data_IF_684593816726
#
_entry.id   IF_684593816726
#
_cell.length_a   1.000
_cell.length_b   1.000
_cell.length_c   1.000
_cell.angle_alpha   90.00
_cell.angle_beta   90.00
_cell.angle_gamma   90.00
#
_symmetry.space_group_name_H-M   'P 1'
#
loop_
_entity.id
_entity.type
_entity.pdbx_description
1 polymer ?
#
# COMPACT_ATOMS: atom_id res chain seq x y z
N UNK A 1 37.49 5.07 7.47
CA UNK A 1 35.58 5.08 6.84
C UNK A 1 34.56 4.68 7.58
N UNK A 2 33.70 5.18 8.29
CA UNK A 2 32.80 4.57 8.95
C UNK A 2 32.15 4.22 8.43
N UNK A 3 31.40 2.92 8.60
CA UNK A 3 30.08 1.84 8.26
C UNK A 3 29.30 2.53 7.23
N UNK A 4 28.84 3.98 8.16
CA UNK A 4 27.85 4.29 7.26
C UNK A 4 28.10 4.98 5.78
N UNK A 5 28.66 5.41 5.83
CA UNK A 5 29.74 6.39 4.42
C UNK A 5 29.66 4.70 3.52
N UNK A 6 30.26 3.60 3.67
CA UNK A 6 30.09 2.14 2.97
C UNK A 6 29.10 1.80 2.65
N UNK A 7 27.70 2.11 3.96
CA UNK A 7 26.82 1.84 3.31
C UNK A 7 25.95 2.20 2.52
N UNK A 8 26.42 3.87 2.67
CA UNK A 8 25.42 4.71 1.83
C UNK A 8 25.72 4.41 -0.07
N UNK A 9 26.84 4.74 0.30
CA UNK A 9 27.43 4.18 -1.31
C UNK A 9 27.22 2.93 -1.73
N UNK A 10 26.96 1.55 -0.97
CA UNK A 10 26.72 0.39 -1.74
C UNK A 10 24.58 0.38 -1.82
N UNK A 11 24.31 1.20 -0.98
CA UNK A 11 23.32 1.11 -1.24
C UNK A 11 22.74 2.42 -2.83
N UNK A 12 23.42 3.31 -2.89
CA UNK A 12 23.29 4.21 -4.00
C UNK A 12 23.37 3.10 -5.15
N UNK A 13 24.31 1.86 -5.34
CA UNK A 13 24.21 1.32 -6.40
C UNK A 13 22.81 0.89 -7.09
N UNK A 14 21.97 0.17 -6.03
CA UNK A 14 20.92 -0.58 -6.27
C UNK A 14 20.25 0.71 -7.18
N UNK A 15 19.86 1.90 -7.17
CA UNK A 15 19.35 3.00 -7.60
C UNK A 15 19.86 3.28 -8.87
N UNK A 16 20.81 2.76 -9.34
CA UNK A 16 21.15 2.85 -10.51
C UNK A 16 20.44 1.65 -11.51
N UNK A 17 19.68 0.54 -10.64
CA UNK A 17 19.13 -0.40 -11.59
C UNK A 17 17.40 -0.46 -11.26
N UNK A 18 17.17 0.32 -10.44
CA UNK A 18 15.80 0.38 -9.84
C UNK A 18 15.08 2.07 -9.96
N UNK A 19 13.90 2.20 -10.96
CA UNK A 19 13.44 3.34 -11.33
C UNK A 19 12.71 4.08 -9.89
N UNK A 20 12.98 4.11 -9.26
CA UNK A 20 12.60 4.22 -7.70
C UNK A 20 13.05 6.16 -7.61
N UNK A 21 12.07 7.23 -7.04
CA UNK A 21 12.21 8.50 -6.99
C UNK A 21 12.92 8.09 -5.47
N UNK A 22 13.58 9.47 -5.55
CA UNK A 22 14.83 9.56 -4.32
C UNK A 22 13.90 10.17 -3.07
N UNK A 23 13.15 10.61 -2.93
CA UNK A 23 12.03 10.93 -1.54
C UNK A 23 11.54 9.42 -1.28
N UNK A 24 11.27 8.44 -1.88
CA UNK A 24 10.61 7.02 -2.40
C UNK A 24 11.78 6.49 -1.40
N UNK A 25 12.91 6.16 -2.06
CA UNK A 25 14.08 5.32 -1.44
C UNK A 25 14.37 4.95 -0.06
N UNK A 26 14.02 5.87 1.00
CA UNK A 26 13.81 4.92 2.27
C UNK A 26 12.93 4.23 2.85
N UNK A 27 11.42 4.16 2.25
CA UNK A 27 10.35 3.26 2.06
C UNK A 27 10.96 2.62 1.53
N UNK A 28 11.34 1.75 0.10
CA UNK A 28 11.43 0.94 -0.56
C UNK A 28 12.58 0.09 0.46
N UNK A 29 13.34 0.75 1.17
CA UNK A 29 15.12 0.45 1.87
C UNK A 29 14.31 -0.26 2.99
N UNK A 30 13.36 0.40 4.03
CA UNK A 30 12.59 -0.12 4.95
C UNK A 30 11.91 -1.56 4.82
N UNK A 31 11.32 -1.41 3.48
CA UNK A 31 10.74 -2.75 3.13
C UNK A 31 11.62 -3.89 2.78
N UNK A 32 12.84 -3.57 2.30
CA UNK A 32 13.63 -4.84 2.27
C UNK A 32 14.22 -5.38 3.18
N UNK A 33 14.54 -4.32 4.08
CA UNK A 33 15.08 -4.70 5.37
C UNK A 33 13.82 -5.59 6.22
N UNK A 34 12.55 -5.30 6.20
CA UNK A 34 11.61 -5.42 6.79
C UNK A 34 11.40 -6.92 6.28
N UNK A 35 11.32 -7.54 5.10
CA UNK A 35 10.60 -8.85 4.19
C UNK A 35 12.21 -9.43 4.81
N UNK A 36 12.68 -9.06 5.51
CA UNK A 36 13.99 -10.04 5.56
C UNK A 36 14.30 -10.28 7.26
N UNK A 37 12.86 -10.03 7.78
CA UNK A 37 12.73 -10.15 9.22
C UNK A 37 11.92 -11.73 9.28
N UNK A 38 11.75 -12.12 10.16
CA UNK A 38 10.96 -12.81 10.69
C UNK A 38 10.10 -12.45 11.30
N UNK A 39 8.34 -12.62 11.30
CA UNK A 39 6.90 -12.90 12.59
C UNK A 39 6.64 -11.17 12.42
N UNK A 40 7.32 -10.23 11.34
CA UNK A 40 7.34 -8.82 11.45
C UNK A 40 5.77 -8.43 10.93
N UNK A 41 4.56 -7.96 11.15
CA UNK A 41 3.84 -7.22 10.39
C UNK A 41 4.25 -6.78 9.07
N UNK A 42 4.18 -7.24 8.17
CA UNK A 42 4.56 -6.83 6.38
C UNK A 42 3.63 -5.70 5.93
N UNK A 43 3.93 -4.25 5.06
CA UNK A 43 3.13 -3.69 4.83
C UNK A 43 3.23 -4.35 3.51
N UNK A 44 2.26 -4.12 2.49
CA UNK A 44 2.37 -4.66 1.32
C UNK A 44 3.11 -3.23 0.19
N UNK A 45 4.20 -4.08 -0.52
CA UNK A 45 4.72 -2.92 -1.50
C UNK A 45 4.02 -2.73 -2.81
N UNK A 46 3.40 -1.88 -2.88
CA UNK A 46 2.48 -1.44 -4.25
C UNK A 46 3.51 0.02 -5.47
N UNK A 47 3.91 -0.94 -6.19
CA UNK A 47 4.65 0.00 -7.45
C UNK A 47 3.68 0.42 -8.41
N UNK A 48 2.98 1.87 -8.84
CA UNK A 48 2.32 2.22 -9.66
C UNK A 48 3.18 2.92 -10.64
N UNK A 49 2.29 3.33 -11.50
CA UNK A 49 2.78 4.32 -12.65
C UNK A 49 2.69 4.38 -14.70
N UNK A 50 3.02 4.50 -14.93
CA UNK A 50 2.56 4.32 -16.38
C UNK A 50 3.03 3.30 -17.05
N UNK A 51 2.89 2.86 -18.51
CA UNK A 51 3.64 1.86 -18.74
C UNK A 51 5.18 2.51 -19.30
N UNK A 52 6.06 1.55 -19.54
CA UNK A 52 7.53 2.18 -19.66
C UNK A 52 8.11 3.16 -18.62
N UNK A 53 7.53 2.49 -17.29
CA UNK A 53 8.30 3.41 -16.02
C UNK A 53 9.16 1.93 -14.95
N UNK A 54 9.25 0.79 -15.82
CA UNK A 54 10.01 -0.05 -15.24
C UNK A 54 9.21 -0.49 -14.09
N UNK A 55 7.88 -0.94 -14.02
CA UNK A 55 7.83 -1.30 -12.79
C UNK A 55 7.94 -2.90 -12.13
N UNK A 56 7.43 -3.57 -13.42
CA UNK A 56 7.99 -5.19 -13.62
C UNK A 56 9.67 -5.55 -13.19
N UNK A 57 10.26 -4.38 -14.20
CA UNK A 57 11.85 -5.21 -13.46
C UNK A 57 12.24 -4.57 -12.30
N UNK A 58 11.83 -3.39 -11.37
CA UNK A 58 11.57 -3.10 -10.27
C UNK A 58 11.31 -3.96 -9.11
N UNK A 59 10.07 -4.63 -9.60
CA UNK A 59 9.75 -5.71 -8.66
C UNK A 59 10.35 -6.70 -9.00
N UNK A 60 10.93 -6.94 -9.88
CA UNK A 60 11.73 -8.70 -10.24
C UNK A 60 13.00 -8.53 -9.28
N UNK A 61 13.74 -7.24 -10.17
CA UNK A 61 15.02 -7.13 -8.66
C UNK A 61 14.95 -7.04 -7.15
N UNK A 62 13.75 -6.31 -6.95
CA UNK A 62 13.52 -6.02 -5.41
C UNK A 62 13.27 -7.58 -4.71
N UNK A 63 12.55 -8.37 -5.55
CA UNK A 63 12.14 -9.78 -5.05
C UNK A 63 13.40 -10.60 -5.17
N UNK A 64 14.59 -10.36 -5.86
CA UNK A 64 16.05 -11.17 -6.50
C UNK A 64 16.65 -10.85 -5.15
N UNK A 65 16.33 -9.68 -4.24
CA UNK A 65 16.83 -9.19 -3.21
C UNK A 65 16.88 -10.05 -1.55
N UNK A 66 15.54 -11.29 -1.84
CA UNK A 66 15.30 -11.36 -0.75
C UNK A 66 14.76 -12.86 -0.81
N UNK A 67 13.96 -13.34 -1.87
CA UNK A 67 13.79 -14.12 -2.51
C UNK A 67 13.77 -14.77 -3.67
N UNK A 68 14.67 -14.84 -3.91
CA UNK A 68 15.17 -15.39 -5.93
C UNK A 68 14.69 -16.70 -6.32
N UNK A 69 13.66 -16.33 -7.05
CA UNK A 69 12.98 -17.96 -7.53
C UNK A 69 12.65 -17.99 -9.25
N UNK A 70 12.55 -18.89 -9.95
CA UNK A 70 12.76 -19.10 -11.10
C UNK A 70 11.57 -18.51 -12.30
N UNK A 71 10.35 -18.53 -11.03
CA UNK A 71 8.72 -17.47 -11.35
C UNK A 71 9.19 -16.41 -10.53
N UNK A 72 9.59 -14.96 -10.81
CA UNK A 72 9.72 -14.07 -9.56
C UNK A 72 8.66 -12.91 -9.87
N UNK A 73 7.66 -13.02 -10.79
CA UNK A 73 6.18 -12.35 -11.01
C UNK A 73 5.22 -13.32 -11.68
N UNK A 74 4.01 -13.23 -10.93
CA UNK A 74 2.76 -13.94 -10.91
C UNK A 74 1.86 -13.21 -11.56
N UNK A 75 0.96 -13.71 -12.31
CA UNK A 75 -0.31 -12.40 -13.02
C UNK A 75 -1.40 -12.62 -11.98
N UNK A 76 -2.18 -11.31 -12.18
CA UNK A 76 -3.02 -11.04 -11.12
C UNK A 76 -3.75 -12.05 -10.44
N UNK A 77 -3.93 -12.41 -9.64
CA UNK A 77 -4.95 -13.11 -8.97
C UNK A 77 -6.74 -13.72 -9.23
N UNK A 78 -6.87 -14.49 -9.52
CA UNK A 78 -8.43 -14.80 -10.11
C UNK A 78 -9.53 -14.68 -8.86
N UNK A 79 -8.88 -14.89 -7.60
CA UNK A 79 -9.78 -15.10 -6.19
C UNK A 79 -8.76 -15.41 -5.24
N UNK A 80 -9.29 -15.41 -4.09
CA UNK A 80 -8.88 -15.15 -2.71
C UNK A 80 -7.57 -16.71 -2.40
N UNK A 81 -7.83 -17.70 -3.08
CA UNK A 81 -7.26 -19.42 -2.82
C UNK A 81 -6.24 -18.99 -3.36
N UNK A 82 -5.86 -17.93 -4.57
CA UNK A 82 -4.31 -17.79 -5.36
C UNK A 82 -3.78 -17.13 -4.89
N UNK A 83 -4.03 -15.85 -3.54
CA UNK A 83 -3.34 -14.94 -2.85
C UNK A 83 -2.86 -15.83 -2.10
N UNK A 84 -3.59 -17.03 -1.15
CA UNK A 84 -3.30 -17.74 -0.33
C UNK A 84 -2.23 -18.87 -0.64
N UNK A 85 -2.71 -19.55 -1.66
CA UNK A 85 -1.71 -20.59 -2.56
C UNK A 85 0.06 -19.94 -2.35
N UNK A 86 -0.61 -18.95 -3.25
CA UNK A 86 1.05 -18.19 -3.40
C UNK A 86 1.89 -17.71 -2.16
N UNK A 87 1.12 -17.43 -1.58
CA UNK A 87 2.10 -17.39 0.05
C UNK A 87 2.78 -18.29 0.80
N UNK A 88 1.80 -20.09 0.53
CA UNK A 88 2.38 -20.67 0.93
C UNK A 88 3.27 -21.27 0.11
N UNK A 89 3.25 -20.75 -1.06
CA UNK A 89 4.84 -21.90 -1.33
C UNK A 89 6.30 -20.24 -1.88
N UNK A 90 5.83 -19.10 -1.48
CA UNK A 90 6.76 -18.31 -2.06
C UNK A 90 6.81 -17.54 -0.24
N UNK A 91 8.17 -17.12 0.10
CA UNK A 91 8.70 -16.14 1.21
C UNK A 91 8.29 -15.08 0.72
N UNK A 92 8.13 -14.47 -0.41
CA UNK A 92 7.26 -12.80 -0.77
C UNK A 92 6.40 -13.11 -2.07
N UNK A 93 5.12 -13.19 -1.91
CA UNK A 93 4.16 -12.49 -2.70
C UNK A 93 4.09 -11.90 -3.81
N UNK A 94 4.34 -11.87 -4.82
CA UNK A 94 4.57 -10.70 -5.92
C UNK A 94 3.45 -10.91 -7.15
N UNK A 95 2.76 -9.95 -7.50
CA UNK A 95 1.94 -10.27 -8.57
C UNK A 95 1.88 -8.97 -9.48
N UNK A 96 1.59 -9.08 -10.63
CA UNK A 96 1.86 -8.03 -11.68
C UNK A 96 0.78 -7.78 -12.60
N UNK A 97 0.81 -6.63 -13.16
CA UNK A 97 -0.43 -6.04 -14.14
C UNK A 97 -1.83 -6.41 -13.62
N UNK A 98 -1.90 -6.08 -12.37
CA UNK A 98 -3.07 -5.43 -11.54
C UNK A 98 -3.86 -4.38 -12.33
N UNK A 99 -4.95 -4.32 -12.58
CA UNK A 99 -5.59 -3.79 -12.87
C UNK A 99 -6.68 -2.82 -11.87
N UNK A 100 -7.20 -3.77 -10.88
CA UNK A 100 -7.93 -3.12 -9.75
C UNK A 100 -7.88 -4.98 -9.06
N UNK A 101 -8.40 -5.17 -7.43
CA UNK A 101 -8.43 -5.63 -6.71
C UNK A 101 -10.17 -5.84 -6.04
N UNK A 102 -10.66 -6.61 -5.95
CA UNK A 102 -11.72 -7.00 -5.16
C UNK A 102 -11.59 -6.67 -3.51
N UNK A 103 -12.17 -6.28 -2.74
CA UNK A 103 -13.23 -6.04 -1.46
C UNK A 103 -12.35 -7.28 -0.79
N UNK A 104 -12.57 -8.70 -1.25
CA UNK A 104 -12.46 -9.96 -0.44
C UNK A 104 -10.73 -9.78 -0.77
N UNK A 105 -10.12 -9.51 -1.99
CA UNK A 105 -9.08 -9.86 -2.47
C UNK A 105 -8.15 -8.25 -1.50
N UNK A 106 -8.13 -7.55 -0.94
CA UNK A 106 -8.18 -6.56 -0.37
C UNK A 106 -7.76 -6.94 1.15
N UNK A 107 -9.02 -7.44 1.35
CA UNK A 107 -9.04 -8.26 2.92
C UNK A 107 -7.88 -9.03 2.82
N UNK A 108 -7.68 -10.16 1.91
CA UNK A 108 -6.64 -11.15 2.03
C UNK A 108 -5.24 -10.85 2.19
N UNK A 109 -5.17 -9.16 1.39
CA UNK A 109 -3.90 -8.91 1.45
C UNK A 109 -3.90 -8.43 3.20
N UNK A 110 -4.39 -7.81 3.23
CA UNK A 110 -4.46 -7.38 4.79
C UNK A 110 -4.62 -8.77 5.73
N UNK A 111 -4.83 -9.87 5.64
CA UNK A 111 -4.61 -10.78 6.31
C UNK A 111 -3.07 -11.38 6.24
N UNK A 112 -2.50 -11.23 5.27
CA UNK A 112 -1.20 -11.63 5.12
C UNK A 112 -0.33 -10.68 5.78
N UNK A 113 -0.57 -9.58 5.37
CA UNK A 113 0.42 -8.64 6.03
C UNK A 113 0.44 -8.49 7.21
N UNK A 114 -0.24 -8.77 8.47
CA UNK A 114 -0.22 -8.57 9.74
C UNK A 114 -0.30 -10.13 10.46
N UNK A 115 -0.83 -11.20 9.55
CA UNK A 115 -0.61 -12.65 9.95
C UNK A 115 -2.57 -13.15 10.22
N UNK A 116 -2.98 -13.81 9.52
CA UNK A 116 -4.18 -14.58 10.06
C UNK A 116 -4.22 -16.49 9.10
N UNK A 117 -4.98 -16.85 9.72
CA UNK A 117 -5.54 -18.05 8.66
C UNK A 117 -6.60 -17.85 7.88
N UNK A 118 -6.13 -18.47 6.68
CA UNK A 118 -7.71 -18.77 5.50
C UNK A 118 -7.44 -19.99 5.64
N UNK A 119 -8.93 -20.29 5.77
CA UNK A 119 -9.24 -22.00 6.13
C UNK A 119 -10.56 -22.39 5.09
N UNK A 120 -9.80 -22.94 4.28
CA UNK A 120 -10.73 -23.52 3.05
C UNK A 120 -11.19 -25.60 3.19
N UNK A 121 -12.24 -25.48 2.73
CA UNK A 121 -12.65 -27.18 2.47
C UNK A 121 -11.47 -27.79 1.78
N UNK A 122 -11.26 -28.74 2.44
CA UNK A 122 -10.57 -29.84 1.60
C UNK A 122 -11.32 -30.55 0.36
N UNK A 123 -11.10 -30.44 -0.75
CA UNK A 123 -12.28 -31.43 -1.60
C UNK A 123 -11.90 -33.09 -1.02
N UNK A 124 -12.79 -33.87 -1.36
CA UNK A 124 -12.87 -35.25 -1.26
C UNK A 124 -12.55 -35.47 0.31
N UNK A 125 -12.48 -34.62 1.58
CA UNK A 125 -12.52 -35.43 2.80
C UNK A 125 -13.82 -34.52 3.45
N UNK A 126 -14.17 -35.64 4.41
CA UNK A 126 -15.19 -35.47 4.96
C UNK A 126 -14.95 -34.69 6.41
N UNK A 127 -15.65 -33.09 6.10
CA UNK A 127 -15.21 -32.35 7.42
C UNK A 127 -13.99 -31.78 7.93
N UNK A 128 -12.94 -32.41 7.54
CA UNK A 128 -11.66 -31.32 7.73
C UNK A 128 -11.63 -30.01 7.04
N UNK A 129 -11.36 -29.16 7.82
CA UNK A 129 -10.69 -27.63 7.63
C UNK A 129 -9.20 -27.89 7.40
N UNK A 130 -8.76 -27.53 6.39
CA UNK A 130 -7.32 -26.85 5.98
C UNK A 130 -7.21 -25.44 6.40
N UNK A 131 -6.51 -24.85 7.41
CA UNK A 131 -6.14 -23.55 7.95
C UNK A 131 -4.63 -22.82 7.00
N UNK A 132 -4.51 -22.34 6.38
CA UNK A 132 -3.53 -21.74 6.08
C UNK A 132 -3.58 -20.66 6.64
N UNK A 133 -2.49 -20.78 7.70
CA UNK A 133 -1.64 -19.82 8.36
C UNK A 133 -0.48 -18.96 7.67
N UNK A 134 -0.83 -17.89 7.51
CA UNK A 134 0.61 -16.99 6.78
C UNK A 134 1.05 -15.79 6.94
N UNK A 135 1.72 -15.57 7.43
CA UNK A 135 2.21 -13.63 7.46
C UNK A 135 3.42 -13.67 6.40
N UNK A 136 3.30 -12.82 5.06
CA UNK A 136 4.37 -12.90 4.29
C UNK A 136 4.01 -11.33 3.16
N UNK A 137 5.62 -11.33 3.26
CA UNK A 137 5.72 -10.03 2.62
C UNK A 137 4.69 -9.92 1.32
N UNK A 138 4.34 -8.25 0.23
CA UNK A 138 3.41 -9.04 -0.49
C UNK A 138 4.08 -7.68 -1.52
N UNK A 139 3.95 -7.77 -2.71
CA UNK A 139 4.49 -6.96 -4.10
C UNK A 139 3.40 -7.19 -4.60
N UNK A 140 2.95 -5.67 -5.20
CA UNK A 140 1.71 -5.66 -6.44
C UNK A 140 2.26 -4.41 -6.91
N UNK A 141 2.19 -4.50 -8.47
CA UNK A 141 2.48 -3.73 -9.45
C UNK A 141 0.88 -3.59 -10.37
N UNK A 142 0.68 -2.23 -11.14
CA UNK A 142 -0.36 -2.05 -11.85
C UNK A 142 -0.07 -0.56 -12.54
N UNK A 143 -0.83 -0.19 -13.45
CA UNK A 143 -1.03 1.41 -14.17
C UNK A 143 -1.01 1.95 -12.72
N UNK A 144 -2.59 1.63 -12.61
CA UNK A 144 -3.10 2.83 -11.13
C UNK A 144 -3.08 1.73 -10.19
N UNK A 145 -2.54 2.74 -8.48
CA UNK A 145 -2.79 2.15 -7.48
C UNK A 145 -4.04 1.26 -7.27
N UNK A 146 -3.76 -0.23 -6.98
CA UNK A 146 -4.73 -0.62 -6.44
C UNK A 146 -5.42 -0.58 -5.21
N UNK A 147 -4.73 -0.45 -4.40
CA UNK A 147 -5.37 -0.28 -2.65
C UNK A 147 -5.90 0.85 -3.02
N UNK A 148 -7.34 0.65 -2.82
CA UNK A 148 -8.44 1.70 -2.31
C UNK A 148 -9.56 1.51 -0.82
N UNK A 149 -9.33 -0.10 -0.41
CA UNK A 149 -9.99 0.31 0.62
C UNK A 149 -9.52 0.80 1.93
N UNK A 150 -10.05 1.51 2.41
CA UNK A 150 -9.15 2.36 3.73
C UNK A 150 -8.12 1.65 4.33
N UNK A 151 -8.55 0.09 4.96
CA UNK A 151 -7.66 -0.56 5.82
C UNK A 151 -6.64 -1.54 5.00
N UNK A 152 -6.54 -1.37 3.87
CA UNK A 152 -5.50 -2.01 2.73
C UNK A 152 -4.75 -0.32 2.56
N UNK A 153 -4.97 0.66 2.63
CA UNK A 153 -4.26 1.84 2.19
C UNK A 153 -3.26 2.17 3.38
N UNK A 154 -3.88 2.30 4.77
CA UNK A 154 -3.04 1.90 5.96
C UNK A 154 -1.67 1.38 6.13
N UNK A 155 -1.84 -0.17 5.31
CA UNK A 155 -0.79 -1.01 5.50
C UNK A 155 0.13 -1.16 3.86
N UNK A 156 -0.41 -0.64 3.01
CA UNK A 156 0.61 -0.04 1.82
C UNK A 156 1.51 0.88 1.94
N UNK A 157 2.61 0.34 1.12
CA UNK A 157 3.36 1.50 0.55
C UNK A 157 3.71 1.64 -0.59
N UNK A 158 2.88 2.74 -1.23
CA UNK A 158 2.70 3.30 -2.50
C UNK A 158 3.80 3.83 -2.90
N UNK A 159 4.49 3.20 -3.96
CA UNK A 159 6.02 4.18 -4.71
C UNK A 159 5.16 4.02 -6.19
N UNK A 160 4.82 5.47 -6.67
CA UNK A 160 4.94 5.75 -7.79
C UNK A 160 6.23 5.76 -9.18
N UNK A 161 6.31 5.07 -9.80
CA UNK A 161 7.51 5.28 -10.75
C UNK A 161 7.91 5.79 -11.85
N UNK A 162 8.14 6.92 -11.93
CA UNK A 162 8.31 7.84 -13.36
C UNK A 162 8.46 7.53 -14.68
N UNK A 163 7.77 7.66 -15.51
CA UNK A 163 8.28 7.44 -16.95
C UNK A 163 9.27 7.18 -17.29
N UNK A 164 10.30 6.55 -17.46
CA UNK A 164 11.06 6.36 -18.65
C UNK A 164 11.42 7.09 -19.75
N UNK A 165 12.45 8.10 -19.96
CA UNK A 165 12.44 9.14 -21.36
C UNK A 165 12.67 8.05 -22.56
N UNK A 166 12.25 7.91 -23.40
CA UNK A 166 12.89 6.78 -24.49
C UNK A 166 14.41 6.85 -25.25
N UNK A 167 14.68 7.79 -25.02
CA UNK A 167 16.09 8.26 -25.74
C UNK A 167 17.05 7.34 -24.03
N UNK A 168 16.52 6.98 -22.98
CA UNK A 168 17.09 6.76 -22.05
C UNK A 168 17.25 4.87 -21.50
N UNK A 169 16.23 4.97 -22.09
CA UNK A 169 15.73 3.16 -22.41
C UNK A 169 16.66 2.32 -22.52
N UNK A 170 16.86 1.47 -21.98
CA UNK A 170 18.51 0.31 -22.52
C UNK A 170 17.81 -1.14 -22.82
N UNK A 171 18.32 -1.71 -23.53
CA UNK A 171 17.78 -3.33 -23.79
C UNK A 171 17.81 -4.18 -22.47
N UNK A 172 17.19 -5.39 -22.60
CA UNK A 172 17.32 -5.67 -21.25
C UNK A 172 18.70 -6.73 -20.85
N UNK A 173 19.18 -7.12 -22.32
CA UNK A 173 20.46 -8.25 -21.85
C UNK A 173 21.32 -7.19 -21.20
N UNK A 174 21.90 -5.78 -22.12
CA UNK A 174 22.26 -5.22 -20.84
C UNK A 174 22.37 -4.45 -19.94
N UNK A 175 20.66 -4.71 -19.46
CA UNK A 175 20.35 -4.07 -18.38
C UNK A 175 20.96 -5.61 -17.02
N UNK A 176 20.61 -6.37 -17.33
CA UNK A 176 20.53 -7.48 -17.19
C UNK A 176 21.88 -7.90 -16.40
N UNK A 177 22.93 -8.17 -17.68
CA UNK A 177 24.43 -7.99 -17.71
C UNK A 177 25.07 -7.10 -16.38
N UNK A 178 24.58 -5.71 -16.05
CA UNK A 178 24.66 -4.73 -15.58
C UNK A 178 24.30 -5.68 -14.10
N UNK A 179 23.06 -5.58 -14.25
CA UNK A 179 22.24 -6.29 -12.71
C UNK A 179 23.26 -7.03 -12.34
N UNK A 180 23.78 -8.54 -12.84
CA UNK A 180 24.34 -9.67 -12.48
C UNK A 180 25.56 -9.15 -11.94
N UNK A 181 26.26 -8.37 -12.62
CA UNK A 181 27.91 -7.87 -12.50
C UNK A 181 27.62 -7.34 -10.61
N UNK A 182 26.67 -6.15 -10.83
CA UNK A 182 26.84 -5.38 -9.87
C UNK A 182 25.86 -6.26 -8.16
N UNK A 183 24.99 -7.05 -8.23
CA UNK A 183 24.16 -7.69 -7.97
C UNK A 183 25.32 -8.40 -6.01
N UNK A 184 26.31 -8.35 -6.22
CA UNK A 184 26.56 -9.07 -5.26
C UNK A 184 27.10 -7.99 -4.09
N UNK A 185 27.18 -6.32 -4.83
CA UNK A 185 27.99 -5.48 -3.96
C UNK A 185 26.71 -4.81 -3.26
N UNK A 186 25.70 -4.81 -4.08
CA UNK A 186 24.30 -4.63 -3.49
C UNK A 186 23.74 -5.22 -2.52
N UNK A 187 23.90 -6.41 -2.79
CA UNK A 187 23.21 -7.90 -1.81
C UNK A 187 23.85 -7.56 -0.13
N UNK A 188 25.51 -7.41 -0.64
CA UNK A 188 26.36 -6.83 0.82
C UNK A 188 25.94 -5.98 1.33
N UNK A 189 25.90 -4.38 0.42
CA UNK A 189 25.36 -3.59 1.03
C UNK A 189 23.85 -3.54 2.10
N UNK A 190 23.20 -4.45 1.33
CA UNK A 190 22.05 -4.15 2.25
C UNK A 190 22.01 -5.05 3.45
N UNK A 191 23.14 -6.38 3.47
CA UNK A 191 23.10 -6.84 4.30
C UNK A 191 23.93 -5.88 5.80
N UNK A 192 24.66 -5.11 5.65
CA UNK A 192 25.53 -4.07 6.27
C UNK A 192 24.12 -3.10 6.45
N UNK A 193 23.38 -2.63 5.72
CA UNK A 193 22.30 -2.06 6.28
C UNK A 193 21.46 -2.41 7.37
N UNK A 194 20.97 -3.53 7.03
CA UNK A 194 20.35 -5.14 7.44
C UNK A 194 20.84 -4.58 9.59
N UNK A 195 22.12 -5.31 9.23
CA UNK A 195 22.91 -5.31 10.87
C UNK A 195 22.86 -3.95 11.29
N UNK A 196 23.33 -2.69 11.12
CA UNK A 196 23.05 -1.39 11.20
C UNK A 196 21.76 -0.81 11.92
N UNK A 197 20.79 -1.43 11.09
CA UNK A 197 19.31 -1.18 11.14
C UNK A 197 18.96 -1.67 12.30
N UNK A 198 19.89 -2.84 12.54
CA UNK A 198 18.89 -3.54 13.82
C UNK A 198 19.67 -3.44 15.23
N UNK A 199 21.26 -2.40 15.13
CA UNK A 199 21.23 -2.07 16.09
C UNK A 199 21.11 -0.50 16.71
N UNK A 200 20.49 0.40 15.49
CA UNK A 200 19.38 1.56 15.72
C UNK A 200 17.90 1.23 16.33
N UNK A 201 17.53 -0.38 15.50
CA UNK A 201 16.02 0.01 15.88
C UNK A 201 15.89 0.06 17.38
N UNK A 202 16.31 -0.68 18.79
CA UNK A 202 16.50 -0.74 19.97
C UNK A 202 16.01 1.20 20.55
N UNK A 203 16.75 2.25 19.96
CA UNK A 203 17.09 3.24 20.23
C UNK A 203 15.76 4.32 19.41
N UNK A 204 14.92 3.48 18.43
CA UNK A 204 13.91 4.13 17.77
C UNK A 204 12.81 4.21 18.92
N UNK A 205 12.25 5.90 19.28
CA UNK A 205 11.26 6.25 20.06
C UNK A 205 10.13 7.12 19.11
N UNK A 206 9.24 6.37 19.27
CA UNK A 206 8.27 7.25 18.36
C UNK A 206 6.97 7.92 19.63
N UNK A 207 7.16 9.04 19.15
CA UNK A 207 6.12 10.13 19.93
C UNK A 207 5.09 9.11 20.57
N UNK A 208 3.63 9.01 21.11
CA UNK A 208 2.17 9.13 21.49
C UNK A 208 1.96 9.90 20.59
N UNK A 209 0.90 9.71 19.78
CA UNK A 209 0.13 10.33 18.66
C UNK A 209 0.90 10.08 17.56
N UNK A 210 2.08 10.34 17.19
CA UNK A 210 2.65 9.89 16.01
C UNK A 210 2.54 8.38 15.05
N UNK A 211 2.11 7.09 15.88
CA UNK A 211 2.34 7.07 15.77
C UNK A 211 1.29 5.73 14.80
N UNK A 212 1.78 5.26 13.49
CA UNK A 212 0.94 4.42 13.16
C UNK A 212 0.50 3.55 12.98
N UNK A 213 -0.57 3.13 12.15
CA UNK A 213 -1.06 1.84 12.29
C UNK A 213 0.27 0.23 12.17
N UNK A 214 0.81 0.30 11.14
CA UNK A 214 2.09 -0.22 10.78
C UNK A 214 2.98 0.38 11.77
N UNK A 215 3.22 0.25 12.93
CA UNK A 215 4.37 0.96 13.83
C UNK A 215 5.54 0.16 13.78
N UNK A 216 6.06 -1.34 13.61
CA UNK A 216 6.89 -2.31 13.84
C UNK A 216 7.49 -1.37 12.89
N UNK A 217 7.17 -1.22 11.35
CA UNK A 217 7.42 -0.41 10.06
C UNK A 217 7.94 0.53 10.49
N UNK A 218 6.99 1.12 10.83
CA UNK A 218 7.38 2.86 11.43
C UNK A 218 8.85 2.88 12.53
N UNK A 219 8.34 1.83 13.09
CA UNK A 219 10.11 2.30 13.56
C UNK A 219 11.27 1.49 13.31
N UNK A 220 11.04 0.47 12.79
CA UNK A 220 12.06 -0.04 11.68
C UNK A 220 12.60 0.99 10.70
N UNK A 221 11.83 1.81 9.76
CA UNK A 221 12.10 2.55 8.74
C UNK A 221 12.60 4.00 9.55
N UNK A 222 12.62 4.18 10.82
CA UNK A 222 13.65 5.36 11.56
C UNK A 222 14.45 4.77 12.10
N UNK A 223 14.59 3.51 11.75
CA UNK A 223 16.44 2.76 12.27
C UNK A 223 16.42 3.13 10.91
N UNK A 224 16.48 2.65 10.07
CA UNK A 224 16.58 2.38 8.40
C UNK A 224 17.50 4.01 8.18
N UNK A 225 16.91 5.16 8.59
CA UNK A 225 17.22 6.61 8.32
C UNK A 225 17.82 6.60 9.02
N UNK A 226 18.12 6.53 10.54
CA UNK A 226 18.93 6.43 11.14
C UNK A 226 20.77 6.16 10.95
N UNK A 227 20.51 4.60 10.46
CA UNK A 227 21.89 4.20 9.79
C UNK A 227 22.64 4.73 8.55
N UNK A 228 21.29 5.15 7.92
CA UNK A 228 21.57 6.16 6.63
C UNK A 228 22.42 7.25 6.70
N UNK A 229 22.10 7.80 8.44
CA UNK A 229 22.86 8.87 8.89
C UNK A 229 21.57 10.24 8.30
N UNK A 230 20.59 10.01 8.58
CA UNK A 230 19.04 10.76 8.21
C UNK A 230 19.01 11.13 9.67
N UNK A 231 17.85 12.33 9.61
CA UNK A 231 17.29 12.75 10.85
C UNK A 231 16.18 11.51 11.72
N UNK A 232 16.12 11.82 12.77
CA UNK A 232 14.60 11.21 14.10
C UNK A 232 13.91 11.79 13.14
N UNK A 233 12.37 11.29 12.81
CA UNK A 233 11.54 11.69 12.24
C UNK A 233 11.02 11.93 11.02
N UNK A 234 12.43 11.37 10.27
CA UNK A 234 12.44 11.60 8.45
C UNK A 234 11.44 11.29 7.74
N UNK A 235 11.61 9.69 8.16
CA UNK A 235 10.74 8.39 8.01
C UNK A 235 9.40 8.50 8.14
N UNK A 236 9.00 9.10 9.38
CA UNK A 236 7.63 8.99 9.30
C UNK A 236 7.31 10.25 8.35
N UNK A 237 7.78 11.55 8.71
CA UNK A 237 7.55 12.25 7.82
C UNK A 237 6.85 11.77 6.13
N UNK A 238 8.02 11.19 5.94
CA UNK A 238 7.61 10.60 4.55
C UNK A 238 6.73 9.28 4.25
N UNK A 239 6.48 8.93 4.96
CA UNK A 239 5.56 7.85 5.39
C UNK A 239 3.57 8.38 5.54
N UNK A 240 3.66 10.00 6.07
CA UNK A 240 2.45 10.42 6.07
C UNK A 240 2.02 10.98 4.76
N UNK A 241 3.29 11.48 4.57
CA UNK A 241 2.82 12.19 2.74
C UNK A 241 2.25 11.19 1.96
N UNK A 242 3.15 9.72 2.18
CA UNK A 242 2.92 9.22 0.96
C UNK A 242 1.37 8.42 0.95
N UNK A 243 0.89 8.18 2.55
CA UNK A 243 -0.35 7.67 3.02
C UNK A 243 -1.53 8.51 2.61
N UNK A 244 -1.18 9.99 2.95
CA UNK A 244 -1.81 10.85 2.60
C UNK A 244 -2.28 11.09 1.21
N UNK A 245 -1.44 10.98 0.46
CA UNK A 245 -1.38 10.74 -1.12
C UNK A 245 -2.39 9.72 -1.66
N UNK A 246 -2.22 8.30 -0.96
CA UNK A 246 -3.00 7.47 -1.42
C UNK A 246 -4.26 7.26 -0.96
N UNK A 247 -4.50 8.21 0.39
CA UNK A 247 -5.83 8.17 0.60
C UNK A 247 -6.89 9.05 -0.28
N UNK A 248 -5.90 10.06 -0.94
CA UNK A 248 -6.43 11.25 -1.92
C UNK A 248 -7.00 10.35 -3.06
N UNK A 249 -6.03 9.54 -4.01
CA UNK A 249 -6.42 8.73 -4.39
C UNK A 249 -7.57 8.25 -4.46
N UNK A 250 -7.62 7.20 -3.69
CA UNK A 250 -8.18 6.21 -2.85
C UNK A 250 -9.87 6.80 -3.13
N UNK A 251 -10.07 7.96 -2.30
CA UNK A 251 -11.04 9.15 -2.25
C UNK A 251 -11.99 9.47 -3.55
N UNK A 252 -10.92 9.57 -4.79
CA UNK A 252 -11.19 9.37 -6.23
C UNK A 252 -11.83 8.60 -6.78
N UNK A 253 -11.21 6.99 -6.13
CA UNK A 253 -11.65 5.98 -6.97
C UNK A 253 -13.60 5.63 -6.38
N UNK A 254 -13.85 6.45 -5.17
CA UNK A 254 -15.22 6.32 -4.82
C UNK A 254 -15.80 7.31 -5.36
N UNK A 255 -16.56 7.18 -6.27
CA UNK A 255 -17.64 8.32 -6.71
C UNK A 255 -18.69 8.72 -5.87
N UNK A 256 -18.73 7.90 -4.76
CA UNK A 256 -19.31 8.30 -3.56
C UNK A 256 -18.93 9.33 -2.87
N UNK A 257 -17.32 9.25 -2.48
CA UNK A 257 -16.81 10.21 -1.88
C UNK A 257 -16.31 11.49 -2.81
N UNK A 258 -16.25 11.23 -3.88
CA UNK A 258 -16.17 12.80 -4.72
C UNK A 258 -17.72 13.24 -5.00
N UNK A 259 -18.59 12.55 -4.87
CA UNK A 259 -19.98 13.35 -4.86
C UNK A 259 -20.41 13.89 -3.40
N UNK A 260 -20.30 13.78 -2.10
CA UNK A 260 -19.62 13.71 -0.62
C UNK A 260 -19.04 15.23 -1.22
N UNK A 261 -17.75 15.25 -1.02
CA UNK A 261 -16.71 16.54 -1.71
C UNK A 261 -17.65 17.27 -1.94
N UNK A 262 -18.59 17.39 -3.57
CA UNK A 262 -18.63 18.38 -4.11
C UNK A 262 -20.24 19.15 -3.12
N UNK A 263 -20.77 17.97 -2.81
CA UNK A 263 -21.88 18.38 -1.49
C UNK A 263 -21.32 19.31 -0.95
N UNK A 264 -20.22 19.30 0.23
CA UNK A 264 -19.28 20.21 1.20
C UNK A 264 -19.07 20.79 0.61
N UNK A 265 -18.75 20.97 -0.66
CA UNK A 265 -17.86 22.54 -1.36
C UNK A 265 -19.08 23.43 -1.84
N UNK A 266 -20.42 22.91 -1.70
CA UNK A 266 -21.08 24.17 -2.34
C UNK A 266 -21.12 25.33 -1.57
N UNK A 267 -21.56 26.49 -2.10
CA UNK A 267 -21.43 27.66 -1.34
C UNK A 267 -22.68 27.49 -0.12
N UNK A 268 -23.37 27.54 -0.32
CA UNK A 268 -24.73 27.47 0.27
C UNK A 268 -25.12 26.29 1.64
N UNK A 269 -23.69 25.19 1.66
CA UNK A 269 -23.73 24.38 2.65
C UNK A 269 -22.78 23.82 2.89
N UNK A 270 -22.24 24.66 4.30
CA UNK A 270 -21.02 24.23 4.84
C UNK A 270 -21.14 22.74 5.71
N UNK A 271 -22.66 22.89 5.90
CA UNK A 271 -23.69 21.73 6.59
C UNK A 271 -24.52 20.85 5.68
N UNK A 272 -24.40 20.02 5.46
CA UNK A 272 -25.86 18.96 5.03
C UNK A 272 -25.97 18.12 5.70
N UNK A 273 -27.49 18.02 6.00
CA UNK A 273 -27.99 16.86 6.94
C UNK A 273 -29.52 16.74 6.24
N UNK A 274 -29.26 14.84 6.22
CA UNK A 274 -30.30 14.43 5.54
C UNK A 274 -29.88 12.89 6.00
N UNK A 275 -31.18 11.87 5.72
CA UNK A 275 -31.76 10.93 5.51
C UNK A 275 -30.26 10.28 4.80
N UNK A 276 -29.82 8.71 4.84
CA UNK A 276 -28.88 7.75 3.57
C UNK A 276 -30.28 8.20 2.38
N UNK A 277 -31.44 7.89 2.13
CA UNK A 277 -32.48 8.19 0.84
C UNK A 277 -32.25 9.49 0.47
N UNK A 278 -31.89 10.56 1.30
CA UNK A 278 -31.79 11.77 0.69
C UNK A 278 -30.30 12.39 0.34
N UNK A 279 -29.68 11.57 0.85
CA UNK A 279 -28.40 11.83 0.62
C UNK A 279 -28.14 10.85 -1.05
N UNK A 280 -28.37 9.89 -0.85
CA UNK A 280 -28.24 9.08 -2.15
C UNK A 280 -29.22 9.53 -3.72
N UNK A 281 -30.31 10.37 -3.12
CA UNK A 281 -31.25 10.74 -4.68
C UNK A 281 -30.20 12.38 -5.00
N UNK A 282 -29.19 13.49 -3.70
CA UNK A 282 -28.53 13.71 -4.07
C UNK A 282 -27.42 13.62 -5.08
N UNK A 283 -26.96 12.61 -4.42
CA UNK A 283 -25.58 12.07 -5.47
C UNK A 283 -26.26 11.20 -6.52
N UNK A 284 -27.14 10.96 -6.72
CA UNK A 284 -27.69 10.97 -8.06
C UNK A 284 -28.06 11.55 -8.87
N UNK A 285 -28.35 12.84 -8.63
CA UNK A 285 -28.44 13.97 -9.45
C UNK A 285 -26.93 14.41 -9.96
N UNK A 286 -25.83 14.42 -9.75
CA UNK A 286 -24.66 14.33 -9.72
C UNK A 286 -24.45 13.70 -11.10
N UNK A 287 -23.94 14.56 -12.54
CA UNK A 287 -23.84 13.61 -13.98
C UNK A 287 -22.09 13.63 -14.01
N UNK A 288 -21.37 13.96 -13.22
CA UNK A 288 -19.87 13.43 -13.57
C UNK A 288 -19.20 12.41 -12.50
N UNK A 289 -20.06 11.39 -11.39
CA UNK A 289 -19.40 10.87 -10.95
C UNK A 289 -19.28 9.44 -11.12
N UNK A 290 -18.36 8.83 -11.38
CA UNK A 290 -18.34 7.53 -11.36
C UNK A 290 -19.06 6.57 -10.94
N UNK A 291 -19.74 6.02 -11.75
CA UNK A 291 -20.54 4.67 -10.72
C UNK A 291 -20.50 3.97 -10.97
N UNK A 292 -19.22 2.74 -10.77
CA UNK A 292 -18.75 1.70 -11.04
C UNK A 292 -18.68 0.87 -9.69
N UNK A 293 -19.02 1.24 -8.75
CA UNK A 293 -19.64 0.73 -7.52
C UNK A 293 -20.63 1.26 -6.66
N UNK A 294 -21.54 1.90 -7.51
CA UNK A 294 -22.88 2.59 -7.05
C UNK A 294 -23.77 2.09 -6.00
N UNK A 295 -23.70 2.70 -5.10
CA UNK A 295 -24.85 1.98 -3.88
C UNK A 295 -26.07 1.76 -4.48
N UNK A 296 -26.64 0.93 -4.45
CA UNK A 296 -28.05 0.33 -5.00
C UNK A 296 -29.27 0.73 -4.28
N UNK A 297 -28.63 1.00 -2.71
CA UNK A 297 -29.63 1.57 -1.73
C UNK A 297 -29.27 2.06 -0.20
N UNK A 298 -30.08 3.16 0.27
CA UNK A 298 -29.64 3.52 1.76
C UNK A 298 -28.84 2.75 2.46
N UNK A 299 -28.87 1.45 2.69
CA UNK A 299 -28.27 0.84 3.61
C UNK A 299 -26.76 0.06 2.95
N UNK A 300 -26.68 0.06 1.82
CA UNK A 300 -25.49 0.11 1.08
C UNK A 300 -24.52 1.41 1.36
N UNK A 301 -24.96 2.37 0.85
CA UNK A 301 -24.48 3.82 0.56
C UNK A 301 -24.22 4.06 2.37
N UNK A 302 -24.71 3.80 3.52
CA UNK A 302 -24.24 3.50 4.69
C UNK A 302 -22.74 3.18 5.14
N UNK A 303 -23.18 1.68 4.53
CA UNK A 303 -21.83 0.77 4.63
C UNK A 303 -20.34 1.74 4.06
N UNK A 304 -20.79 2.07 2.79
CA UNK A 304 -19.88 2.55 2.03
C UNK A 304 -19.29 3.86 2.93
N UNK A 305 -20.15 4.81 2.95
CA UNK A 305 -19.72 6.32 3.51
C UNK A 305 -19.14 5.99 5.29
N UNK A 306 -19.60 5.12 5.78
CA UNK A 306 -18.18 4.70 7.17
C UNK A 306 -17.20 3.91 6.51
N UNK A 307 -16.90 3.98 5.53
CA UNK A 307 -15.40 3.04 5.30
C UNK A 307 -14.68 4.14 4.46
N UNK A 308 -15.29 4.97 4.38
CA UNK A 308 -14.39 6.56 3.36
C UNK A 308 -14.71 7.47 4.40
N UNK A 309 -14.87 7.45 5.70
CA UNK A 309 -15.41 8.83 6.39
C UNK A 309 -14.06 8.82 7.01
N UNK A 310 -12.67 8.03 7.73
CA UNK A 310 -11.90 8.48 7.68
C UNK A 310 -10.57 8.88 7.05
N UNK A 311 -10.60 8.82 5.33
CA UNK A 311 -10.37 9.43 3.89
C UNK A 311 -10.66 10.83 3.77
N UNK A 312 -12.24 10.89 4.54
CA UNK A 312 -12.92 12.29 3.96
C UNK A 312 -12.93 13.11 5.10
N UNK A 313 -12.56 12.84 6.26
CA UNK A 313 -12.20 13.51 7.34
C UNK A 313 -10.38 14.11 7.46
N UNK A 314 -9.57 13.20 6.37
CA UNK A 314 -8.54 13.64 6.07
C UNK A 314 -8.50 15.27 4.93
N UNK A 315 -9.60 14.59 4.38
CA UNK A 315 -9.83 15.72 3.11
C UNK A 315 -11.12 16.52 3.44
N UNK A 316 -10.58 17.17 4.65
CA UNK A 316 -11.93 18.21 5.26
C UNK A 316 -12.82 18.17 5.54
N UNK A 317 -13.44 16.71 5.73
CA UNK A 317 -14.91 16.86 5.36
C UNK A 317 -15.66 15.91 6.51
N UNK A 318 -16.12 15.99 7.45
CA UNK A 318 -16.73 15.60 8.55
C UNK A 318 -17.71 14.95 8.00
N UNK A 319 -17.84 13.86 8.72
CA UNK A 319 -19.79 12.84 8.31
C UNK A 319 -19.77 12.38 9.90
N UNK A 320 -20.88 12.94 10.38
CA UNK A 320 -21.69 12.79 11.28
C UNK A 320 -22.72 12.13 11.53
N UNK A 321 -23.15 11.11 12.78
CA UNK A 321 -23.99 10.39 12.63
C UNK A 321 -25.42 11.66 13.51
N UNK A 322 -26.58 12.21 12.84
CA UNK A 322 -27.21 12.99 12.96
C UNK A 322 -28.75 12.46 13.45
N UNK A 323 -28.46 11.13 14.35
CA UNK A 323 -30.12 10.54 14.96
C UNK A 323 -30.85 10.03 13.95
N UNK A 324 -31.92 9.42 13.96
CA UNK A 324 -32.99 8.83 13.39
C UNK A 324 -34.34 9.58 13.21
N UNK A 325 -34.62 9.43 11.90
CA UNK A 325 -35.57 10.48 11.22
C UNK A 325 -36.60 9.38 11.05
N UNK A 326 -37.61 9.85 10.80
CA UNK A 326 -39.10 8.91 10.33
C UNK A 326 -38.85 7.64 9.34
N UNK A 327 -37.84 8.43 8.44
CA UNK A 327 -37.47 7.67 7.07
C UNK A 327 -36.29 6.91 7.42
N UNK A 328 -35.41 6.91 8.63
CA UNK A 328 -33.80 6.72 8.63
C UNK A 328 -33.36 7.18 9.23
N UNK A 329 -31.67 6.36 9.19
CA UNK A 329 -30.83 7.18 9.72
C UNK A 329 -30.45 8.35 9.11
N UNK A 330 -30.56 9.28 9.86
CA UNK A 330 -29.69 10.58 9.53
C UNK A 330 -27.96 11.04 9.59
N UNK A 331 -27.63 11.69 8.45
CA UNK A 331 -26.32 12.00 8.38
C UNK A 331 -26.05 13.11 8.03
N UNK A 332 -25.04 13.93 8.96
CA UNK A 332 -24.40 15.39 9.10
C UNK A 332 -22.95 15.43 8.05
N UNK A 333 -23.14 15.97 6.94
CA UNK A 333 -21.70 16.27 5.84
C UNK A 333 -21.08 18.09 5.96
N UNK A 334 -20.06 18.04 7.12
CA UNK A 334 -19.50 19.20 7.54
C UNK A 334 -18.18 19.30 6.82
N UNK A 335 -18.19 20.72 6.07
CA UNK A 335 -16.53 20.92 5.72
C UNK A 335 -15.65 21.54 6.66
N UNK A 336 -14.27 21.46 7.44
CA UNK A 336 -13.94 21.62 8.09
C UNK A 336 -12.94 22.83 7.58
#
# INVERSE_FOLDING_TARGET
VTGVQTCALRSNLLWKHLNVPKDARPLVLAWLIDAMRPDTPYPVLELAGEMGSSKSTTQRRLRALIDPVAVPLRGAPKCVEDIHIAAANAQVCSFENLSSLSQDMQDALCILSTGGGYATRQLYTNGEEHVITSKRPVMVNGINAVATAPDLIERVITIELPTIAAGKRQDEQTMEAAWLRDYPAIFTGLLTLFAETLEMLPKVEIPEGMQKRMLDYQRLGEAVCMALGGKAGEFSQRLDSMHGDSLARGLESYGVAVGIQILAARPEGREWEGTYLQLLTELNRMPEIDRSNWPRSPRHLSGQVKRIAPGLRRAGVRIEAAGRGRTGAKVRIVRE
#
